data_IF_159829681340
#
_entry.id   IF_159829681340
#
_cell.length_a   1.000
_cell.length_b   1.000
_cell.length_c   1.000
_cell.angle_alpha   90.00
_cell.angle_beta   90.00
_cell.angle_gamma   90.00
#
_symmetry.space_group_name_H-M   'P 1'
#
loop_
_entity.id
_entity.type
_entity.pdbx_description
1 polymer ?
#
# COMPACT_ATOMS: atom_id res chain seq x y z
N UNK A 1 -13.15 -9.13 11.50
CA UNK A 1 -12.21 -10.11 11.29
C UNK A 1 -10.50 -9.90 11.15
N UNK A 2 -9.62 -8.68 10.26
CA UNK A 2 -8.37 -8.33 10.19
C UNK A 2 -8.09 -8.54 11.71
N UNK A 3 -8.86 -7.09 12.16
CA UNK A 3 -7.99 -6.64 13.40
C UNK A 3 -7.78 -8.22 14.75
N UNK A 4 -8.70 -9.21 14.59
CA UNK A 4 -8.72 -10.05 15.07
C UNK A 4 -7.96 -11.06 14.87
N UNK A 5 -7.07 -10.91 13.17
CA UNK A 5 -6.21 -11.75 12.52
C UNK A 5 -4.65 -11.27 12.99
N UNK A 6 -4.62 -9.89 13.71
CA UNK A 6 -3.45 -9.34 13.99
C UNK A 6 -2.86 -9.13 12.90
N UNK A 7 -3.63 -8.40 11.98
CA UNK A 7 -3.36 -7.40 10.82
C UNK A 7 -2.79 -5.93 11.54
N UNK A 8 -1.35 -5.52 11.25
CA UNK A 8 -0.83 -4.05 11.67
C UNK A 8 -1.51 -2.59 10.70
N UNK A 9 -2.07 -3.10 9.61
CA UNK A 9 -2.34 -1.92 8.99
C UNK A 9 -3.62 -1.94 8.27
N UNK A 10 -5.05 -1.73 8.49
CA UNK A 10 -6.04 -1.92 7.51
C UNK A 10 -5.95 -1.13 6.76
N UNK A 11 -5.98 -1.38 5.23
CA UNK A 11 -6.20 -0.17 4.03
C UNK A 11 -7.69 0.11 3.54
N UNK A 12 -8.36 1.19 3.59
CA UNK A 12 -9.30 1.07 2.82
C UNK A 12 -9.26 1.77 1.28
N UNK A 13 -10.23 0.96 0.12
CA UNK A 13 -9.84 1.05 -1.34
C UNK A 13 -11.23 0.63 -1.80
N UNK A 14 -11.46 1.17 -2.63
CA UNK A 14 -12.43 0.23 -3.93
C UNK A 14 -12.23 -0.63 -5.02
N UNK A 15 -11.30 -1.38 -4.93
CA UNK A 15 -10.87 -1.39 -6.02
C UNK A 15 -11.67 -2.40 -7.28
N UNK A 16 -12.71 -2.17 -7.00
CA UNK A 16 -13.83 -2.16 -8.25
C UNK A 16 -13.90 -0.82 -9.32
N UNK A 17 -13.38 0.00 -8.74
CA UNK A 17 -12.89 1.64 -9.41
C UNK A 17 -11.93 1.66 -10.20
N UNK A 18 -10.36 0.75 -9.49
CA UNK A 18 -9.42 0.80 -10.39
C UNK A 18 -8.39 1.00 -8.91
N UNK A 19 -6.67 1.00 -9.15
CA UNK A 19 -5.90 0.57 -8.60
C UNK A 19 -5.70 0.76 -7.14
N UNK A 20 -5.86 2.18 -7.07
CA UNK A 20 -5.89 2.70 -5.96
C UNK A 20 -7.27 3.25 -5.85
N UNK A 21 -8.12 3.34 -5.97
CA UNK A 21 -9.52 4.09 -6.06
C UNK A 21 -10.00 3.86 -4.50
N UNK A 22 -10.70 5.09 -4.22
CA UNK A 22 -11.09 5.61 -2.92
C UNK A 22 -12.25 4.95 -2.11
N UNK A 23 -12.49 4.71 -1.46
CA UNK A 23 -13.65 4.63 -0.91
C UNK A 23 -14.78 6.07 -0.58
N UNK A 24 -15.93 5.54 -0.60
CA UNK A 24 -16.69 7.02 -0.11
C UNK A 24 -16.10 7.35 1.19
N UNK A 25 -15.80 8.80 1.73
CA UNK A 25 -15.82 9.68 2.63
C UNK A 25 -16.60 8.91 4.08
N UNK A 26 -17.23 8.99 3.68
CA UNK A 26 -18.24 8.23 4.98
C UNK A 26 -17.90 6.61 5.74
N UNK A 27 -17.13 6.15 4.39
CA UNK A 27 -16.76 4.68 4.79
C UNK A 27 -15.53 4.97 5.38
N UNK A 28 -14.42 5.71 5.55
CA UNK A 28 -13.45 6.36 6.41
C UNK A 28 -13.57 6.49 7.44
N UNK A 29 -14.98 7.59 8.10
CA UNK A 29 -15.60 7.96 8.54
C UNK A 29 -16.14 6.93 9.87
N UNK A 30 -16.74 5.95 9.19
CA UNK A 30 -17.75 4.48 9.59
C UNK A 30 -16.09 3.71 10.43
N UNK A 31 -15.15 3.64 9.45
CA UNK A 31 -13.88 2.64 10.10
C UNK A 31 -13.29 3.55 11.59
N UNK A 32 -12.78 5.16 11.39
CA UNK A 32 -12.93 5.97 12.74
C UNK A 32 -13.38 4.70 13.91
N UNK A 33 -15.25 4.94 13.80
CA UNK A 33 -16.15 4.92 14.84
C UNK A 33 -15.88 3.47 15.38
N UNK A 34 -15.01 2.57 14.35
CA UNK A 34 -15.04 1.38 14.62
C UNK A 34 -14.08 0.89 15.48
N UNK A 35 -12.87 1.49 14.34
CA UNK A 35 -11.69 0.76 15.29
C UNK A 35 -10.85 2.07 15.69
N UNK A 36 -11.06 2.74 15.81
CA UNK A 36 -10.55 3.67 16.80
C UNK A 36 -10.91 4.47 18.10
N UNK A 37 -12.15 3.63 18.43
CA UNK A 37 -12.93 4.57 19.32
C UNK A 37 -12.96 3.46 20.81
N UNK A 38 -13.54 2.80 21.50
CA UNK A 38 -13.11 2.35 22.84
C UNK A 38 -12.58 1.06 22.58
N UNK A 39 -11.52 0.89 21.81
CA UNK A 39 -10.79 -0.26 21.05
C UNK A 39 -9.64 -0.31 22.47
N UNK A 40 -9.27 -1.17 23.49
CA UNK A 40 -8.63 -1.54 24.28
C UNK A 40 -6.97 -0.89 23.96
N UNK A 41 -6.36 -0.31 24.37
CA UNK A 41 -5.03 0.14 23.81
C UNK A 41 -3.89 -0.84 23.18
N UNK A 42 -4.00 -2.36 23.43
CA UNK A 42 -3.58 -3.14 23.25
C UNK A 42 -3.77 -3.85 21.85
N UNK A 43 -4.74 -3.44 21.38
CA UNK A 43 -5.39 -3.85 19.66
C UNK A 43 -5.48 -2.63 18.64
N UNK A 44 -4.72 -1.17 19.25
CA UNK A 44 -4.63 -0.86 18.02
C UNK A 44 -4.19 -0.92 16.83
N UNK A 45 -4.95 -0.92 15.83
CA UNK A 45 -4.80 -1.43 14.47
C UNK A 45 -4.56 0.44 13.65
N UNK A 46 -3.27 0.47 12.84
CA UNK A 46 -3.26 1.82 11.92
C UNK A 46 -4.34 1.75 10.93
N UNK A 47 -4.76 2.95 10.51
CA UNK A 47 -5.70 2.93 9.39
C UNK A 47 -5.24 3.47 7.94
N UNK A 48 -5.10 3.14 6.95
CA UNK A 48 -4.60 3.37 5.26
C UNK A 48 -5.92 3.86 4.76
N UNK A 49 -5.80 4.99 3.97
CA UNK A 49 -6.79 5.33 2.61
C UNK A 49 -6.22 5.94 1.57
N UNK A 50 -6.94 4.95 0.38
CA UNK A 50 -6.63 5.30 -1.10
C UNK A 50 -6.99 6.62 -1.08
N UNK A 51 -6.58 7.13 -1.60
CA UNK A 51 -7.16 8.39 -2.37
C UNK A 51 -7.38 8.41 -3.97
N UNK A 52 -7.26 7.56 -4.41
CA UNK A 52 -7.42 7.37 -6.39
C UNK A 52 -6.56 7.51 -6.46
N UNK A 53 -5.97 8.23 -8.05
CA UNK A 53 -4.89 7.97 -8.81
C UNK A 53 -4.37 9.91 -8.75
N UNK A 54 -3.83 10.52 -9.83
CA UNK A 54 -3.31 11.63 -9.61
C UNK A 54 -4.32 12.62 -10.04
N UNK A 55 -5.37 12.47 -10.78
CA UNK A 55 -6.64 12.99 -10.87
C UNK A 55 -7.72 13.45 -9.42
N UNK A 56 -7.96 12.29 -8.96
CA UNK A 56 -8.54 12.35 -8.40
C UNK A 56 -7.97 12.05 -6.64
N UNK A 57 -7.04 12.10 -6.71
CA UNK A 57 -6.67 11.90 -5.29
C UNK A 57 -6.50 13.37 -4.25
N UNK A 58 -5.92 14.64 -5.09
CA UNK A 58 -5.99 16.15 -4.23
C UNK A 58 -7.31 16.19 -4.00
N UNK A 59 -8.66 15.96 -4.43
CA UNK A 59 -9.69 16.12 -4.30
C UNK A 59 -10.19 15.46 -3.04
N UNK A 60 -10.11 14.36 -2.73
CA UNK A 60 -10.47 13.48 -2.13
C UNK A 60 -9.18 13.32 -0.38
N UNK A 61 -7.92 14.01 -0.44
CA UNK A 61 -7.31 14.31 0.36
C UNK A 61 -7.73 14.96 1.28
N UNK A 62 -8.06 16.05 1.61
CA UNK A 62 -8.90 16.69 2.46
C UNK A 62 -9.77 16.19 3.48
N UNK A 63 -10.81 14.85 3.02
CA UNK A 63 -11.50 14.28 3.16
C UNK A 63 -11.50 13.26 4.28
N UNK A 64 -10.06 12.91 4.47
CA UNK A 64 -9.62 11.95 5.16
C UNK A 64 -9.11 12.24 6.82
N UNK A 65 -10.00 11.56 7.30
CA UNK A 65 -9.89 11.87 8.98
C UNK A 65 -8.44 11.65 9.76
N UNK A 66 -8.46 12.87 10.66
CA UNK A 66 -6.96 12.72 11.33
C UNK A 66 -6.76 11.65 11.80
N UNK A 67 -7.29 10.27 12.73
CA UNK A 67 -7.29 9.41 13.07
C UNK A 67 -6.35 8.12 11.92
N UNK A 68 -6.49 8.41 10.92
CA UNK A 68 -5.60 7.56 9.76
C UNK A 68 -4.18 8.14 10.08
N UNK A 69 -3.47 6.76 9.74
CA UNK A 69 -1.83 6.98 10.67
C UNK A 69 -1.44 6.94 8.43
N UNK A 70 -2.15 6.72 7.66
CA UNK A 70 -1.54 6.53 6.02
C UNK A 70 -2.53 7.24 5.39
N UNK A 71 -2.26 7.81 4.31
CA UNK A 71 -3.16 8.06 3.26
C UNK A 71 -2.31 7.86 1.83
N UNK A 72 -2.83 7.45 0.68
CA UNK A 72 -1.78 6.37 -0.71
C UNK A 72 -2.69 7.22 -1.55
N UNK A 73 -1.62 7.97 -2.53
CA UNK A 73 -2.26 8.64 -4.20
C UNK A 73 -1.09 7.65 -4.83
N UNK A 74 -2.07 7.33 -6.22
CA UNK A 74 -1.39 6.24 -7.17
C UNK A 74 -0.94 7.89 -7.95
N UNK A 75 0.55 6.93 -9.02
CA UNK A 75 1.02 8.11 -9.73
C UNK A 75 0.71 7.73 -11.29
N UNK A 76 -0.52 7.64 -11.95
CA UNK A 76 -0.88 7.46 -13.26
C UNK A 76 -0.73 8.53 -13.70
N UNK A 77 -0.27 8.44 -15.14
CA UNK A 77 -0.07 9.40 -15.78
C UNK A 77 1.33 10.37 -15.22
N UNK A 78 1.84 10.34 -13.95
CA UNK A 78 3.02 11.16 -13.54
C UNK A 78 4.17 10.14 -14.07
N UNK A 79 4.70 10.67 -15.25
CA UNK A 79 5.75 9.90 -16.35
C UNK A 79 7.00 10.62 -15.73
N UNK A 80 7.23 11.58 -15.21
CA UNK A 80 8.10 12.68 -14.67
C UNK A 80 8.26 12.79 -13.43
N UNK A 81 9.48 12.78 -12.86
CA UNK A 81 9.96 13.29 -11.35
C UNK A 81 9.03 14.65 -10.71
N UNK A 82 8.79 15.64 -12.10
CA UNK A 82 8.28 17.32 -11.31
C UNK A 82 6.95 16.60 -11.66
N UNK A 83 6.19 15.82 -12.48
CA UNK A 83 4.58 15.47 -11.91
C UNK A 83 4.35 14.82 -10.85
N UNK A 84 5.14 13.99 -10.76
CA UNK A 84 5.07 13.12 -9.53
C UNK A 84 4.94 13.98 -8.27
N UNK A 85 6.18 14.50 -7.98
CA UNK A 85 6.15 15.64 -6.58
C UNK A 85 5.37 16.21 -6.96
N UNK A 86 4.99 17.12 -7.90
CA UNK A 86 3.87 18.49 -8.11
C UNK A 86 2.22 17.46 -7.68
N UNK A 87 1.98 16.05 -7.92
CA UNK A 87 1.08 15.52 -7.21
C UNK A 87 1.60 15.43 -6.17
N UNK A 88 2.27 14.98 -5.14
CA UNK A 88 2.37 14.79 -3.76
C UNK A 88 2.34 16.26 -3.74
N UNK A 89 2.69 17.33 -3.63
CA UNK A 89 2.57 18.87 -3.55
C UNK A 89 1.40 19.52 -3.08
N UNK A 90 0.50 18.76 -4.29
CA UNK A 90 -1.24 18.92 -4.33
C UNK A 90 -2.19 18.59 -3.04
N UNK A 91 -1.39 17.21 -2.38
CA UNK A 91 -2.45 16.26 -1.61
C UNK A 91 -2.20 17.23 -0.11
N UNK A 92 -3.63 17.45 0.39
CA UNK A 92 -3.45 18.32 1.43
C UNK A 92 -4.16 17.59 2.50
N UNK A 93 -3.05 16.50 3.54
CA UNK A 93 -3.97 15.90 4.49
C UNK A 93 -3.52 16.64 5.81
N UNK A 94 -4.76 16.26 6.75
CA UNK A 94 -5.23 16.75 7.90
C UNK A 94 -3.45 16.32 8.93
N UNK A 95 -3.30 16.77 10.31
CA UNK A 95 -1.91 16.13 10.85
C UNK A 95 -2.65 15.07 11.41
N UNK A 96 -2.22 13.73 11.97
CA UNK A 96 -0.66 13.44 11.76
C UNK A 96 -0.61 12.71 10.41
N UNK A 97 -1.56 12.46 9.65
CA UNK A 97 -1.58 11.75 8.27
C UNK A 97 -0.48 12.09 7.85
N UNK A 98 0.33 10.58 7.32
CA UNK A 98 1.56 10.50 6.66
C UNK A 98 0.65 10.04 5.46
N UNK A 99 1.44 10.79 4.09
CA UNK A 99 1.50 10.63 2.44
C UNK A 99 2.48 9.46 2.36
N UNK A 100 1.36 8.22 1.85
CA UNK A 100 2.52 7.18 1.10
C UNK A 100 2.84 7.37 -0.37
N UNK A 101 3.97 7.91 -1.11
CA UNK A 101 4.36 7.56 -2.54
C UNK A 101 3.88 6.21 -2.47
N UNK A 102 3.51 6.05 -4.06
CA UNK A 102 3.05 4.75 -4.93
C UNK A 102 3.73 4.66 -6.19
N UNK A 103 4.57 3.75 -6.22
CA UNK A 103 5.14 3.24 -7.53
C UNK A 103 4.53 2.05 -7.86
N UNK A 104 4.11 1.66 -9.28
CA UNK A 104 3.85 0.66 -9.97
C UNK A 104 4.50 -0.06 -10.75
N UNK A 105 4.94 -1.66 -10.16
CA UNK A 105 5.37 -2.19 -10.74
C UNK A 105 4.94 -2.22 -12.36
N UNK A 106 3.89 -2.42 -12.86
CA UNK A 106 3.62 -2.30 -13.88
C UNK A 106 3.32 -0.41 -14.79
N UNK A 107 4.09 -0.07 -14.40
CA UNK A 107 4.42 1.77 -14.46
C UNK A 107 3.95 2.11 -16.14
N UNK A 108 4.28 1.47 -16.78
CA UNK A 108 4.02 1.39 -18.45
C UNK A 108 2.37 1.93 -18.89
N UNK A 109 1.96 0.90 -18.20
CA UNK A 109 0.33 0.88 -18.27
C UNK A 109 -0.12 1.87 -17.43
N UNK A 110 0.39 2.17 -16.55
CA UNK A 110 -0.21 3.51 -15.81
C UNK A 110 0.38 4.59 -16.12
N UNK A 111 1.19 5.12 -17.23
CA UNK A 111 2.00 6.29 -17.99
C UNK A 111 2.53 6.77 -16.70
N UNK A 112 3.11 5.86 -15.42
CA UNK A 112 3.94 6.58 -14.36
C UNK A 112 5.44 6.34 -14.74
N UNK A 113 6.08 6.81 -13.67
CA UNK A 113 7.42 6.73 -13.70
C UNK A 113 7.80 5.46 -13.31
N UNK A 114 8.77 4.81 -13.40
CA UNK A 114 9.34 3.26 -12.39
C UNK A 114 9.55 3.41 -11.26
N UNK A 115 9.80 1.91 -11.01
CA UNK A 115 9.79 2.33 -9.20
C UNK A 115 10.82 3.03 -8.66
N UNK A 116 12.37 2.66 -9.49
CA UNK A 116 13.74 3.65 -9.34
C UNK A 116 13.63 5.35 -9.67
N UNK A 117 12.82 5.41 -10.41
CA UNK A 117 12.60 6.83 -10.60
C UNK A 117 11.75 7.29 -9.25
N UNK A 118 10.50 6.56 -8.86
CA UNK A 118 9.78 6.86 -7.96
C UNK A 118 10.49 6.72 -6.23
N UNK A 119 11.64 5.76 -6.23
CA UNK A 119 12.22 5.51 -5.03
C UNK A 119 13.35 7.00 -4.72
N UNK A 120 14.20 7.22 -5.79
CA UNK A 120 14.80 8.47 -6.24
C UNK A 120 13.97 9.61 -5.94
N UNK A 121 13.14 9.57 -5.91
CA UNK A 121 12.18 11.09 -5.88
C UNK A 121 11.63 11.38 -4.11
N UNK A 122 11.14 10.19 -4.14
CA UNK A 122 11.28 9.50 -2.18
C UNK A 122 11.91 10.09 -1.29
N UNK A 123 13.82 9.86 -2.53
CA UNK A 123 14.69 10.26 -1.49
C UNK A 123 14.75 11.68 -1.71
N UNK A 124 15.10 11.88 -2.09
CA UNK A 124 15.30 13.81 -2.96
C UNK A 124 14.50 14.27 -2.08
N UNK A 125 13.05 14.21 -2.33
CA UNK A 125 12.49 14.92 -1.36
C UNK A 125 12.14 15.09 0.18
N UNK A 126 13.15 13.81 0.60
CA UNK A 126 12.97 13.58 2.12
C UNK A 126 11.59 12.85 2.69
N UNK A 127 11.02 12.28 2.09
CA UNK A 127 9.83 11.01 2.08
C UNK A 127 10.70 9.78 2.55
N UNK A 128 9.99 9.27 3.22
CA UNK A 128 10.78 8.01 4.10
C UNK A 128 9.58 6.74 3.54
N UNK A 129 9.03 6.79 2.86
CA UNK A 129 7.50 5.77 2.48
C UNK A 129 7.40 5.30 1.37
N UNK A 130 7.04 4.12 1.05
CA UNK A 130 6.92 3.98 -0.71
C UNK A 130 6.28 2.26 -0.23
N UNK A 131 4.98 2.54 -1.33
CA UNK A 131 4.58 1.30 -1.66
C UNK A 131 4.33 1.13 -3.42
N UNK A 132 4.68 -0.24 -3.90
CA UNK A 132 5.51 -0.70 -4.44
C UNK A 132 3.61 -2.14 -5.14
N UNK A 133 2.96 -1.30 -5.85
CA UNK A 133 2.04 -2.03 -6.00
C UNK A 133 2.03 -2.28 -7.43
N UNK A 134 0.28 -3.27 -8.57
CA UNK A 134 0.23 -3.16 -9.77
C UNK A 134 -1.14 -2.19 -9.86
N UNK A 135 -0.84 -1.55 -11.18
CA UNK A 135 -1.93 -0.69 -11.36
C UNK A 135 -3.08 -1.27 -12.43
N UNK A 136 -2.33 -2.35 -13.61
CA UNK A 136 -3.46 -3.75 -13.93
C UNK A 136 -4.22 -4.46 -13.39
N UNK A 137 -5.09 -5.03 -13.79
CA UNK A 137 -5.92 -5.97 -13.29
C UNK A 137 -5.77 -7.36 -14.66
N UNK A 138 -4.98 -7.55 -15.40
CA UNK A 138 -4.79 -8.71 -16.28
C UNK A 138 -4.05 -10.01 -15.33
N UNK A 139 -4.45 -10.28 -13.98
CA UNK A 139 -3.81 -11.66 -13.36
C UNK A 139 -2.78 -11.30 -12.65
N UNK A 140 -2.00 -11.07 -13.73
CA UNK A 140 -0.28 -10.49 -13.09
C UNK A 140 -0.56 -10.22 -11.68
N UNK A 141 0.65 -11.03 -10.98
CA UNK A 141 1.42 -10.72 -9.88
C UNK A 141 2.58 -9.39 -9.86
N UNK A 142 2.77 -8.90 -8.57
CA UNK A 142 4.43 -8.28 -8.58
C UNK A 142 5.39 -8.84 -8.96
N UNK A 143 5.73 -9.99 -9.23
CA UNK A 143 6.79 -11.09 -9.73
C UNK A 143 6.24 -11.39 -10.87
N UNK A 144 5.84 -10.73 -11.66
CA UNK A 144 5.25 -11.08 -12.94
C UNK A 144 5.75 -10.07 -13.98
N UNK A 145 5.65 -8.70 -12.86
CA UNK A 145 6.24 -7.74 -13.29
C UNK A 145 7.15 -7.29 -12.78
N UNK A 146 8.26 -7.60 -12.14
CA UNK A 146 9.48 -7.03 -11.40
C UNK A 146 10.16 -8.49 -10.86
N UNK A 147 11.88 -8.56 -11.35
CA UNK A 147 12.54 -9.64 -11.06
C UNK A 147 12.61 -9.60 -9.78
N UNK A 148 13.06 -10.49 -9.17
CA UNK A 148 13.75 -10.77 -8.03
C UNK A 148 14.91 -10.03 -7.70
N UNK A 149 16.06 -10.15 -7.91
CA UNK A 149 16.85 -8.94 -8.32
C UNK A 149 16.39 -7.62 -8.54
N UNK A 150 15.46 -7.30 -9.14
CA UNK A 150 15.00 -5.67 -9.40
C UNK A 150 14.37 -5.63 -7.77
N UNK A 151 13.90 -6.52 -7.46
CA UNK A 151 12.85 -6.38 -6.15
C UNK A 151 14.20 -5.89 -4.89
N UNK A 152 15.39 -6.88 -4.93
CA UNK A 152 16.54 -6.67 -4.00
C UNK A 152 16.98 -5.44 -3.96
N UNK A 153 17.40 -5.00 -5.19
CA UNK A 153 18.30 -3.76 -5.68
C UNK A 153 17.75 -2.64 -4.86
N UNK A 154 16.06 -2.37 -5.17
CA UNK A 154 14.91 -1.85 -4.44
C UNK A 154 14.89 -1.44 -2.90
N UNK A 155 15.19 -2.20 -2.37
CA UNK A 155 15.00 -2.49 -1.19
C UNK A 155 16.17 -2.31 -0.19
N UNK A 156 17.79 -2.55 -1.06
CA UNK A 156 19.14 -2.76 -0.70
C UNK A 156 19.00 -0.60 -0.77
N UNK A 157 18.51 0.02 -1.91
CA UNK A 157 18.51 1.50 -1.97
C UNK A 157 17.71 1.95 -0.87
N UNK A 158 16.51 0.89 -0.65
CA UNK A 158 15.70 1.77 0.83
C UNK A 158 16.30 2.09 1.43
N UNK A 159 16.83 0.71 2.14
CA UNK A 159 17.24 0.49 3.16
C UNK A 159 18.41 1.57 3.89
N UNK A 160 19.21 1.97 2.78
CA UNK A 160 20.70 2.45 2.66
C UNK A 160 20.33 4.42 2.78
N UNK A 161 18.85 4.92 2.71
CA UNK A 161 18.35 5.72 2.70
C UNK A 161 17.09 6.07 3.87
N UNK A 162 16.88 4.50 4.50
CA UNK A 162 16.40 4.64 5.92
C UNK A 162 14.61 4.61 5.22
N UNK A 163 14.06 4.39 3.97
CA UNK A 163 13.10 4.26 3.44
C UNK A 163 12.04 3.34 3.50
N UNK A 164 11.07 2.93 4.51
CA UNK A 164 10.46 2.31 4.58
C UNK A 164 9.37 1.48 3.17
N UNK A 165 9.19 0.41 2.76
CA UNK A 165 8.73 -0.15 1.71
C UNK A 165 7.91 -1.14 2.00
N UNK A 166 6.68 -1.09 1.29
CA UNK A 166 5.29 -2.11 1.53
C UNK A 166 5.44 -2.76 0.18
N UNK A 167 5.29 -3.65 0.09
CA UNK A 167 5.23 -4.39 -1.45
C UNK A 167 3.87 -4.72 -1.37
N UNK A 168 2.81 -4.80 -2.67
CA UNK A 168 1.69 -5.38 -2.79
C UNK A 168 1.66 -5.67 -4.26
N UNK A 169 0.47 -6.07 -4.67
CA UNK A 169 0.35 -6.32 -6.58
C UNK A 169 -0.24 -8.03 -6.49
N UNK A 170 -0.93 -8.35 -6.55
CA UNK A 170 -2.09 -9.37 -6.30
C UNK A 170 -0.77 -10.78 -5.58
N UNK A 171 -0.31 -10.40 -4.67
CA UNK A 171 0.71 -11.41 -3.86
C UNK A 171 -0.13 -12.02 -3.15
N UNK A 172 0.51 -13.56 -3.61
CA UNK A 172 -0.15 -14.87 -3.12
C UNK A 172 1.03 -15.38 -1.90
N UNK A 173 0.34 -16.06 -0.79
CA UNK A 173 1.28 -16.46 0.28
C UNK A 173 2.78 -17.27 0.19
N UNK A 174 2.45 -17.80 -1.14
CA UNK A 174 3.49 -18.81 -1.55
C UNK A 174 4.18 -17.71 -2.58
N UNK A 175 4.23 -16.62 -3.20
CA UNK A 175 4.96 -16.34 -3.52
C UNK A 175 5.62 -15.24 -2.96
N UNK A 176 4.87 -14.86 -1.52
CA UNK A 176 5.61 -13.68 -0.44
C UNK A 176 6.92 -14.72 0.13
N UNK A 177 6.44 -16.23 0.30
CA UNK A 177 7.89 -16.93 0.67
C UNK A 177 8.72 -16.91 0.07
N UNK A 178 8.21 -17.15 -1.37
CA UNK A 178 9.51 -17.54 -2.52
C UNK A 178 10.60 -16.07 -2.51
N UNK A 179 9.82 -14.98 -2.20
CA UNK A 179 10.27 -13.59 -1.96
C UNK A 179 11.37 -13.46 -0.83
N UNK A 180 10.68 -13.93 0.35
CA UNK A 180 11.46 -14.03 1.42
C UNK A 180 12.32 -15.08 1.57
N UNK A 181 12.48 -16.14 0.79
CA UNK A 181 13.19 -17.27 1.13
C UNK A 181 14.37 -16.93 0.05
N UNK A 182 14.13 -15.83 -0.68
CA UNK A 182 15.31 -15.05 -1.72
C UNK A 182 16.24 -14.08 -1.47
N UNK A 183 15.30 -13.26 -0.14
CA UNK A 183 16.02 -12.52 0.47
C UNK A 183 15.36 -11.12 0.62
N UNK A 184 14.35 -10.85 -0.11
CA UNK A 184 13.37 -9.90 -0.86
C UNK A 184 12.58 -9.73 0.70
N UNK A 185 12.91 -8.95 1.93
CA UNK A 185 12.41 -8.84 2.87
C UNK A 185 11.86 -7.23 2.80
N UNK A 186 10.15 -6.91 2.62
CA UNK A 186 9.76 -5.60 2.91
C UNK A 186 9.46 -4.99 4.11
N UNK A 187 9.28 -4.12 4.25
CA UNK A 187 8.67 -3.34 6.19
C UNK A 187 7.41 -3.56 6.03
N UNK A 188 6.51 -4.17 4.67
CA UNK A 188 5.19 -4.37 5.06
C UNK A 188 4.65 -5.32 3.89
N UNK A 189 4.05 -6.30 4.19
CA UNK A 189 3.46 -7.02 2.92
C UNK A 189 1.69 -6.35 2.63
N UNK A 190 0.92 -5.75 1.36
CA UNK A 190 -0.34 -5.74 1.30
C UNK A 190 -1.00 -6.62 0.29
N UNK A 191 -1.86 -6.84 1.21
CA UNK A 191 -2.55 -8.28 0.54
C UNK A 191 -3.84 -8.23 0.16
N UNK A 192 -4.79 -8.56 -0.39
CA UNK A 192 -6.26 -8.74 -0.37
C UNK A 192 -6.68 -9.95 -0.67
N UNK A 193 -6.58 -9.94 -2.35
CA UNK A 193 -6.95 -11.32 -3.01
C UNK A 193 -7.13 -12.25 -2.17
N UNK A 194 -5.67 -12.80 -1.71
CA UNK A 194 -5.18 -13.70 -1.19
C UNK A 194 -5.90 -14.36 0.33
N UNK A 195 -6.58 -12.93 0.58
CA UNK A 195 -6.89 -12.89 2.15
C UNK A 195 -8.45 -12.80 1.90
N UNK A 196 -9.28 -12.82 1.06
CA UNK A 196 -10.59 -12.95 0.73
C UNK A 196 -11.03 -14.38 0.13
N UNK A 197 -12.38 -14.61 0.04
CA UNK A 197 -12.67 -16.05 -0.15
C UNK A 197 -12.88 -16.20 -1.54
N UNK A 198 -12.96 -17.41 -2.01
CA UNK A 198 -12.53 -17.29 -3.49
C UNK A 198 -11.79 -16.89 -4.67
N UNK A 199 -10.51 -15.90 -3.39
CA UNK A 199 -9.64 -15.09 -4.04
C UNK A 199 -10.31 -13.77 -4.90
N UNK A 200 -11.67 -13.95 -4.93
CA UNK A 200 -12.33 -12.80 -5.24
C UNK A 200 -11.77 -11.52 -4.40
N UNK A 201 -11.60 -10.63 -4.80
CA UNK A 201 -10.97 -9.29 -4.40
C UNK A 201 -11.92 -8.42 -3.89
N UNK A 202 -13.83 -8.62 -4.12
CA UNK A 202 -14.85 -8.40 -3.45
C UNK A 202 -15.27 -9.15 -2.31
N UNK A 203 -14.74 -10.20 -2.65
CA UNK A 203 -15.49 -11.49 -1.25
C UNK A 203 -14.66 -11.02 -0.08
N UNK A 204 -15.86 -12.06 1.35
CA UNK A 204 -15.16 -11.37 2.75
C UNK A 204 -14.25 -12.17 2.81
N UNK A 205 -13.25 -11.34 3.86
CA UNK A 205 -11.95 -11.86 4.20
C UNK A 205 -11.99 -12.85 5.45
N UNK A 206 -11.59 -13.76 5.16
CA UNK A 206 -11.49 -15.18 5.59
C UNK A 206 -10.55 -15.68 6.84
N UNK A 207 -10.49 -15.22 7.98
CA UNK A 207 -10.12 -15.14 8.95
C UNK A 207 -8.50 -16.15 9.13
N UNK A 208 -9.31 -17.33 8.43
CA UNK A 208 -7.62 -18.51 8.68
C UNK A 208 -6.98 -18.22 7.71
N UNK A 209 -6.95 -17.36 6.39
CA UNK A 209 -6.23 -16.79 5.64
C UNK A 209 -5.16 -15.59 5.91
N UNK A 210 -5.35 -14.40 6.58
CA UNK A 210 -4.95 -13.80 7.38
C UNK A 210 -4.27 -13.98 8.42
N UNK A 211 -4.82 -14.92 9.22
CA UNK A 211 -3.66 -15.80 10.31
C UNK A 211 -2.65 -16.70 9.25
N UNK A 212 -2.59 -17.05 8.69
CA UNK A 212 -1.68 -17.89 7.87
C UNK A 212 -0.61 -16.62 7.14
N UNK A 213 -0.89 -15.87 6.41
CA UNK A 213 -0.41 -14.45 6.54
C UNK A 213 0.82 -14.14 7.37
N UNK A 214 -0.23 -13.97 8.26
CA UNK A 214 0.50 -13.49 9.95
C UNK A 214 1.67 -14.26 10.39
N UNK A 215 1.72 -16.06 10.24
CA UNK A 215 2.09 -16.62 10.71
C UNK A 215 3.39 -16.79 10.09
N UNK A 216 3.09 -16.55 8.38
CA UNK A 216 4.64 -16.94 7.38
C UNK A 216 5.50 -15.98 7.54
N UNK A 217 4.77 -14.59 7.65
CA UNK A 217 5.87 -13.42 7.71
C UNK A 217 6.52 -13.64 9.37
N UNK A 218 5.97 -14.19 10.16
CA UNK A 218 6.99 -14.09 11.32
C UNK A 218 6.46 -13.07 12.59
N UNK A 219 6.76 -13.16 13.43
CA UNK A 219 6.87 -12.32 14.45
C UNK A 219 7.70 -11.01 13.75
N UNK A 220 7.18 -9.09 13.93
CA UNK A 220 8.26 -8.50 13.16
C UNK A 220 9.58 -8.69 14.16
N UNK A 221 10.63 -8.53 13.42
CA UNK A 221 11.88 -7.96 13.75
C UNK A 221 11.78 -6.62 14.60
N UNK A 222 12.40 -7.02 15.91
CA UNK A 222 11.87 -5.68 16.70
C UNK A 222 12.84 -4.66 16.82
#
# INVERSE_FOLDING_TARGET
MAVSGGVNILDFKEPSRGALAACDPSVWKSAVSEFVGEAPADRTVRLSAALGESETGPELSSHVPPEFSFAKVGPSGCSTAQKLVGLWESIRLPQPVELVPVAYADHIAAGALSAEGVLNAVIETGRHRLLIDTFGKDGRTLTNHMSIDRLRSLLCVAIEHSVWIALAGSLQLREMRSLVNAGVRPNCWGVRGDVCDQRDRTGQMDLRKVTAWRRAIGSPAN
#
